data_IF_676178570482
#
_entry.id   IF_676178570482
#
_cell.length_a   1.000
_cell.length_b   1.000
_cell.length_c   1.000
_cell.angle_alpha   90.00
_cell.angle_beta   90.00
_cell.angle_gamma   90.00
#
_symmetry.space_group_name_H-M   'P 1'
#
loop_
_entity.id
_entity.type
_entity.pdbx_description
1 polymer ?
#
# COMPACT_ATOMS: atom_id res chain seq x y z
N UNK A 1 -31.39 -22.43 -20.55
CA UNK A 1 -30.05 -22.42 -20.61
C UNK A 1 -30.28 -20.29 -20.65
N UNK A 2 -30.23 -19.78 -21.74
CA UNK A 2 -30.27 -18.52 -21.59
C UNK A 2 -30.87 -17.81 -20.83
N UNK A 3 -32.51 -18.30 -20.30
CA UNK A 3 -32.75 -17.13 -19.03
C UNK A 3 -32.63 -17.02 -18.19
N UNK A 4 -31.80 -18.26 -17.39
CA UNK A 4 -31.26 -18.34 -15.89
C UNK A 4 -29.79 -17.25 -16.28
N UNK A 5 -29.25 -17.60 -17.10
CA UNK A 5 -27.91 -16.85 -17.59
C UNK A 5 -28.14 -14.94 -17.39
N UNK A 6 -29.32 -14.33 -17.84
CA UNK A 6 -30.07 -13.35 -17.68
C UNK A 6 -30.16 -12.76 -16.34
N UNK A 7 -30.63 -13.39 -15.38
CA UNK A 7 -31.29 -13.45 -14.06
C UNK A 7 -30.57 -12.75 -13.38
N UNK A 8 -28.92 -13.43 -14.11
CA UNK A 8 -27.71 -13.10 -12.86
C UNK A 8 -27.12 -12.00 -13.35
N UNK A 9 -27.29 -11.54 -14.52
CA UNK A 9 -26.98 -10.30 -15.04
C UNK A 9 -28.29 -9.16 -14.90
N UNK A 10 -29.11 -9.35 -13.66
CA UNK A 10 -29.79 -8.38 -13.71
C UNK A 10 -28.79 -7.65 -12.27
N UNK A 11 -29.01 -6.00 -12.48
CA UNK A 11 -28.08 -5.03 -11.34
C UNK A 11 -26.95 -5.06 -11.87
N UNK A 12 -26.15 -5.34 -13.06
CA UNK A 12 -24.86 -5.28 -13.76
C UNK A 12 -24.98 -4.19 -14.29
N UNK A 13 -23.93 -3.53 -14.24
CA UNK A 13 -23.89 -2.36 -15.25
C UNK A 13 -22.48 -2.70 -16.00
N UNK A 14 -22.26 -2.27 -17.47
CA UNK A 14 -20.70 -1.71 -17.86
C UNK A 14 -20.60 -1.48 -18.28
N UNK A 15 -18.91 -0.91 -18.39
CA UNK A 15 -18.58 0.73 -18.61
C UNK A 15 -17.19 0.11 -19.47
N UNK A 16 -17.74 0.16 -21.05
CA UNK A 16 -16.78 0.47 -22.01
C UNK A 16 -15.71 1.02 -22.00
N UNK A 17 -14.37 0.30 -22.42
CA UNK A 17 -13.17 1.40 -23.31
C UNK A 17 -13.30 1.37 -24.56
N UNK A 18 -12.83 2.40 -25.26
CA UNK A 18 -11.68 2.19 -26.34
C UNK A 18 -10.11 2.05 -26.00
N UNK A 19 -9.56 1.36 -26.58
CA UNK A 19 -7.99 1.60 -26.49
C UNK A 19 -7.48 1.94 -27.43
N UNK A 20 -6.26 2.95 -27.39
CA UNK A 20 -4.98 3.06 -28.26
C UNK A 20 -3.83 1.98 -28.17
N UNK A 21 -3.45 1.74 -28.78
CA UNK A 21 -2.56 0.53 -28.62
C UNK A 21 -0.96 0.92 -28.30
N UNK A 22 -0.01 0.94 -27.91
CA UNK A 22 0.95 1.93 -27.12
C UNK A 22 2.00 1.25 -26.00
N UNK A 23 2.71 1.38 -26.13
CA UNK A 23 3.70 1.26 -24.66
C UNK A 23 3.17 0.89 -23.74
N UNK A 24 3.02 -0.56 -22.62
CA UNK A 24 2.48 -0.58 -21.32
C UNK A 24 3.50 0.39 -20.62
N UNK A 25 2.17 1.45 -19.68
CA UNK A 25 3.12 2.39 -18.98
C UNK A 25 3.24 1.33 -17.58
N UNK A 26 3.53 0.40 -17.28
CA UNK A 26 3.48 0.01 -15.68
C UNK A 26 4.65 -0.31 -15.21
N UNK A 27 4.59 0.17 -13.77
CA UNK A 27 5.73 -0.37 -13.30
C UNK A 27 6.44 -1.53 -13.74
N UNK A 28 5.91 -2.49 -14.06
CA UNK A 28 6.50 -3.68 -14.60
C UNK A 28 6.96 -3.36 -15.60
N UNK A 29 6.80 -2.50 -16.65
CA UNK A 29 7.90 -2.32 -18.07
C UNK A 29 9.31 -1.67 -17.69
N UNK A 30 10.14 -2.38 -17.67
CA UNK A 30 11.74 -1.93 -17.50
C UNK A 30 12.58 -0.99 -18.57
N UNK A 31 11.82 -1.03 -19.65
CA UNK A 31 11.88 -0.31 -20.62
C UNK A 31 11.22 1.33 -20.80
N UNK A 32 11.86 2.47 -21.64
CA UNK A 32 11.74 3.65 -21.44
C UNK A 32 9.94 3.85 -22.38
N UNK A 33 9.06 4.04 -21.83
CA UNK A 33 7.62 4.28 -22.34
C UNK A 33 8.15 5.76 -23.00
N UNK A 34 7.85 5.51 -24.39
CA UNK A 34 7.69 6.68 -25.43
C UNK A 34 6.60 7.49 -25.97
N UNK A 35 5.68 5.90 -25.94
CA UNK A 35 4.23 5.98 -26.36
C UNK A 35 3.31 5.05 -25.29
N UNK A 36 2.85 5.96 -24.53
CA UNK A 36 1.94 5.25 -23.49
C UNK A 36 0.50 4.31 -24.18
N UNK A 37 -0.34 3.78 -24.11
CA UNK A 37 -1.55 3.02 -24.43
C UNK A 37 -2.15 4.14 -24.07
N UNK A 38 -3.02 4.66 -24.71
CA UNK A 38 -4.37 5.77 -24.13
C UNK A 38 -6.06 5.25 -23.76
N UNK A 39 -6.22 5.50 -23.18
CA UNK A 39 -7.63 4.42 -22.86
C UNK A 39 -8.65 5.84 -22.64
N UNK A 40 -9.73 5.72 -23.48
CA UNK A 40 -11.11 6.45 -23.41
C UNK A 40 -12.05 6.29 -22.47
N UNK A 41 -12.16 6.85 -21.78
CA UNK A 41 -13.44 6.97 -20.64
C UNK A 41 -14.13 7.80 -21.01
N UNK A 42 -15.72 7.29 -20.43
CA UNK A 42 -16.64 8.45 -20.58
C UNK A 42 -16.49 9.41 -19.59
N UNK A 43 -16.13 10.43 -19.05
CA UNK A 43 -15.90 11.36 -17.99
C UNK A 43 -17.19 11.73 -17.21
N UNK A 44 -18.41 12.29 -17.57
CA UNK A 44 -19.71 11.96 -17.04
C UNK A 44 -19.98 10.47 -15.98
N UNK A 45 -19.52 9.93 -16.49
CA UNK A 45 -19.71 8.59 -15.55
C UNK A 45 -18.90 8.23 -14.24
N UNK A 46 -17.55 8.84 -14.48
CA UNK A 46 -16.79 8.90 -13.56
C UNK A 46 -17.27 9.95 -12.69
N UNK A 47 -17.44 10.96 -13.28
CA UNK A 47 -17.69 12.06 -12.27
C UNK A 47 -19.13 11.75 -11.27
N UNK A 48 -20.20 10.70 -11.95
CA UNK A 48 -21.42 10.53 -11.47
C UNK A 48 -21.25 9.46 -10.00
N UNK A 49 -19.80 9.16 -10.05
CA UNK A 49 -20.22 7.81 -9.16
C UNK A 49 -18.58 8.71 -8.21
N UNK A 50 -18.32 9.89 -8.49
CA UNK A 50 -16.72 10.22 -7.77
C UNK A 50 -15.73 9.32 -7.79
N UNK A 51 -15.19 8.49 -9.13
CA UNK A 51 -14.73 7.59 -9.09
C UNK A 51 -13.19 8.14 -8.87
N UNK A 52 -12.30 7.30 -7.96
CA UNK A 52 -11.00 7.45 -7.85
C UNK A 52 -10.63 8.63 -6.93
N UNK A 53 -9.64 8.73 -6.53
CA UNK A 53 -8.95 10.22 -5.63
C UNK A 53 -7.43 10.34 -6.82
N UNK A 54 -7.68 11.86 -6.65
CA UNK A 54 -6.62 12.00 -7.14
C UNK A 54 -5.52 12.80 -5.70
N UNK A 55 -4.50 12.81 -5.96
CA UNK A 55 -2.66 12.96 -5.07
C UNK A 55 -2.44 14.09 -5.85
N UNK A 56 -2.76 14.77 -6.83
CA UNK A 56 -2.58 16.07 -7.64
C UNK A 56 -3.39 16.80 -8.34
N UNK A 57 -3.36 18.05 -9.25
CA UNK A 57 -4.15 18.45 -10.25
C UNK A 57 -3.84 19.85 -10.28
N UNK A 58 -3.65 19.99 -11.80
CA UNK A 58 -3.58 21.20 -12.29
C UNK A 58 -4.45 22.34 -11.83
N UNK A 59 -4.11 23.71 -11.41
CA UNK A 59 -5.10 24.65 -11.03
C UNK A 59 -6.25 24.94 -11.64
N UNK A 60 -6.41 24.44 -12.54
CA UNK A 60 -7.54 24.66 -13.91
C UNK A 60 -8.30 23.74 -13.83
N UNK A 61 -7.99 22.66 -13.03
CA UNK A 61 -8.67 21.29 -13.02
C UNK A 61 -10.33 21.57 -12.14
N UNK A 62 -11.58 21.82 -12.29
CA UNK A 62 -12.54 21.21 -10.67
C UNK A 62 -12.29 20.64 -10.10
N UNK A 63 -12.16 21.34 -8.78
CA UNK A 63 -12.06 20.83 -7.67
C UNK A 63 -13.87 19.95 -7.31
N UNK A 64 -14.89 20.62 -7.30
CA UNK A 64 -16.08 19.82 -7.44
C UNK A 64 -15.93 18.64 -8.28
N UNK A 65 -15.88 18.61 -10.03
CA UNK A 65 -16.38 17.72 -10.65
C UNK A 65 -14.72 18.23 -11.72
N UNK A 66 -13.63 17.16 -11.06
CA UNK A 66 -12.66 16.85 -11.88
C UNK A 66 -12.77 15.99 -13.51
N UNK A 67 -13.19 15.35 -13.58
CA UNK A 67 -13.56 14.07 -14.10
C UNK A 67 -14.19 14.65 -15.72
N UNK A 68 -14.70 16.01 -15.77
CA UNK A 68 -15.18 16.97 -16.57
C UNK A 68 -14.53 17.54 -17.42
N UNK A 69 -13.11 17.47 -16.65
CA UNK A 69 -12.31 18.31 -17.25
C UNK A 69 -11.43 18.07 -18.28
N UNK A 70 -11.73 16.43 -18.32
CA UNK A 70 -11.42 15.69 -19.86
C UNK A 70 -11.80 15.68 -20.96
N UNK A 71 -13.15 16.73 -20.61
CA UNK A 71 -13.67 16.66 -22.39
C UNK A 71 -13.16 18.28 -22.97
N UNK A 72 -12.58 19.30 -21.90
CA UNK A 72 -11.88 20.19 -22.12
C UNK A 72 -10.42 20.17 -23.48
N UNK A 73 -10.86 20.98 -24.50
CA UNK A 73 -9.77 21.56 -24.55
C UNK A 73 -9.08 22.58 -24.86
N UNK A 74 -7.88 22.99 -24.36
CA UNK A 74 -6.68 23.50 -24.20
C UNK A 74 -6.63 24.59 -24.99
N UNK A 75 -6.24 24.19 -26.41
CA UNK A 75 -5.29 25.17 -27.45
C UNK A 75 -6.33 23.73 -28.60
N UNK A 76 -6.12 25.02 -29.79
CA UNK A 76 -5.51 23.77 -31.23
C UNK A 76 -5.06 22.81 -31.08
N UNK A 77 -5.66 21.28 -31.01
CA UNK A 77 -5.27 20.23 -30.96
C UNK A 77 -4.41 19.63 -29.43
N UNK A 78 -4.84 20.34 -28.43
CA UNK A 78 -4.43 20.43 -27.06
C UNK A 78 -5.56 19.73 -25.96
N UNK A 79 -5.43 18.38 -25.41
CA UNK A 79 -6.62 18.15 -24.88
C UNK A 79 -5.75 17.97 -23.43
N UNK A 80 -7.24 17.66 -22.38
CA UNK A 80 -6.60 17.05 -21.15
C UNK A 80 -6.54 15.57 -21.05
N UNK A 81 -5.65 15.07 -19.86
CA UNK A 81 -4.94 13.41 -19.80
C UNK A 81 -4.82 13.68 -18.80
N UNK A 82 -5.36 12.44 -17.56
CA UNK A 82 -4.88 11.90 -16.57
C UNK A 82 -4.49 10.74 -16.34
N UNK A 83 -3.46 10.47 -15.27
CA UNK A 83 -2.45 9.71 -15.35
C UNK A 83 -2.70 9.02 -13.88
N UNK A 84 -1.86 7.97 -13.57
CA UNK A 84 -1.65 7.18 -11.86
C UNK A 84 -0.06 8.38 -12.16
N UNK A 85 -0.20 8.43 -10.58
CA UNK A 85 1.19 9.11 -10.18
C UNK A 85 2.03 8.70 -9.66
N UNK A 86 2.14 7.36 -10.31
CA UNK A 86 3.50 6.01 -9.97
C UNK A 86 3.83 6.25 -11.82
N UNK A 87 2.79 5.61 -12.58
CA UNK A 87 3.04 6.24 -13.83
C UNK A 87 3.80 7.47 -14.42
N UNK A 88 3.00 8.57 -13.93
CA UNK A 88 3.85 9.57 -14.19
C UNK A 88 5.20 10.20 -13.86
N UNK A 89 5.26 9.24 -12.52
CA UNK A 89 6.65 9.95 -11.73
C UNK A 89 7.77 8.68 -12.07
N UNK A 90 7.43 7.09 -12.22
CA UNK A 90 8.59 6.44 -12.28
C UNK A 90 8.57 5.97 -14.18
N UNK A 91 7.32 5.88 -14.48
CA UNK A 91 7.29 4.97 -16.01
C UNK A 91 7.50 6.36 -17.15
N UNK A 92 6.82 7.44 -16.87
CA UNK A 92 7.37 8.60 -17.93
C UNK A 92 8.13 9.30 -17.39
N UNK A 93 8.74 9.22 -16.34
CA UNK A 93 9.97 10.69 -15.68
C UNK A 93 9.53 11.73 -15.95
N UNK A 94 7.96 12.14 -16.04
CA UNK A 94 7.17 13.64 -16.00
C UNK A 94 6.85 14.28 -14.50
N UNK A 95 6.58 16.01 -14.86
CA UNK A 95 5.43 16.10 -14.33
C UNK A 95 4.13 16.16 -14.31
N UNK A 96 3.51 17.13 -13.69
CA UNK A 96 2.03 17.43 -14.06
C UNK A 96 2.22 19.20 -14.89
N UNK A 97 1.37 18.80 -15.48
CA UNK A 97 1.62 20.31 -16.72
C UNK A 97 2.78 19.69 -17.93
N UNK A 98 3.56 18.72 -18.00
CA UNK A 98 4.17 18.13 -19.37
C UNK A 98 3.41 17.46 -20.20
N UNK A 99 3.88 17.31 -21.28
CA UNK A 99 2.71 17.26 -22.83
C UNK A 99 3.20 15.93 -23.45
N UNK A 100 2.65 15.25 -24.10
CA UNK A 100 2.91 14.23 -24.40
C UNK A 100 2.58 14.41 -25.89
N UNK A 101 2.84 13.70 -26.89
CA UNK A 101 2.78 14.41 -28.23
C UNK A 101 2.43 12.66 -29.32
N UNK A 102 1.51 12.82 -29.49
CA UNK A 102 0.60 11.67 -30.38
C UNK A 102 0.57 12.00 -32.10
N UNK A 103 0.26 10.98 -32.86
CA UNK A 103 -0.28 11.35 -34.01
C UNK A 103 -1.11 10.94 -34.46
N UNK A 104 -2.70 11.15 -34.97
CA UNK A 104 -3.81 11.21 -34.84
C UNK A 104 -3.69 10.19 -36.40
N UNK A 105 -4.96 9.53 -36.77
CA UNK A 105 -4.95 8.31 -38.24
C UNK A 105 -4.76 9.26 -39.13
N UNK A 106 -4.55 10.68 -39.12
CA UNK A 106 -4.71 11.49 -40.74
C UNK A 106 -2.67 11.88 -40.41
N UNK A 107 -2.20 11.46 -39.64
CA UNK A 107 -0.69 11.59 -39.43
C UNK A 107 -0.25 12.89 -38.59
N UNK A 108 -1.35 13.64 -38.55
CA UNK A 108 -1.17 15.38 -37.41
C UNK A 108 -0.88 15.09 -36.43
N UNK A 109 -0.28 15.75 -35.69
CA UNK A 109 0.02 15.97 -34.27
C UNK A 109 -1.19 16.59 -33.34
N UNK A 110 -1.02 16.09 -32.26
CA UNK A 110 -2.00 16.28 -30.96
C UNK A 110 -1.15 16.07 -30.01
N UNK A 111 -1.59 16.92 -29.15
CA UNK A 111 -0.81 17.06 -27.73
C UNK A 111 -1.74 16.81 -26.45
N UNK A 112 -1.46 15.99 -25.28
CA UNK A 112 -1.71 15.65 -24.34
C UNK A 112 -1.03 15.98 -23.10
N UNK A 113 -1.93 17.07 -22.35
CA UNK A 113 -1.62 17.90 -21.35
C UNK A 113 -1.78 16.83 -19.63
N UNK A 114 -0.77 16.17 -19.16
CA UNK A 114 -0.74 15.57 -17.91
C UNK A 114 -1.43 16.31 -16.91
N UNK A 115 -2.87 16.61 -16.66
CA UNK A 115 -3.24 17.64 -15.92
C UNK A 115 -3.72 17.10 -14.66
N UNK A 116 -4.04 15.66 -14.40
CA UNK A 116 -4.26 15.41 -13.10
C UNK A 116 -3.36 13.75 -13.13
N UNK A 117 -2.91 13.84 -11.31
CA UNK A 117 -2.41 12.78 -11.02
C UNK A 117 -3.45 11.82 -10.18
N UNK A 118 -3.48 10.87 -10.26
CA UNK A 118 -4.34 9.55 -9.84
C UNK A 118 -3.83 9.10 -8.72
N UNK A 119 -4.55 8.47 -7.23
CA UNK A 119 -3.89 7.28 -6.91
C UNK A 119 -4.15 6.10 -7.44
N UNK A 120 -3.12 4.81 -7.23
CA UNK A 120 -2.79 3.73 -8.23
C UNK A 120 -4.16 3.08 -8.05
N UNK A 121 -4.92 3.20 -9.37
CA UNK A 121 -6.24 2.46 -10.05
C UNK A 121 -5.76 1.59 -11.06
N UNK A 122 -7.15 0.64 -11.25
CA UNK A 122 -7.28 -0.62 -11.83
C UNK A 122 -6.24 -0.16 -13.39
N UNK A 123 -6.47 1.39 -13.87
CA UNK A 123 -6.07 1.61 -14.92
C UNK A 123 -4.32 1.76 -15.03
N UNK A 124 -3.68 1.96 -14.36
CA UNK A 124 -2.22 1.63 -14.29
C UNK A 124 -1.50 0.88 -15.34
N UNK A 125 -0.35 1.98 -15.99
CA UNK A 125 -0.36 1.69 -17.45
C UNK A 125 -0.89 2.21 -19.31
N UNK A 126 -2.02 2.91 -18.45
CA UNK A 126 -2.94 3.98 -19.47
C UNK A 126 -2.60 5.12 -19.06
N UNK A 127 -2.93 5.97 -20.16
CA UNK A 127 -3.25 7.63 -19.89
C UNK A 127 -4.85 7.89 -20.41
N UNK A 128 -5.33 8.38 -19.00
CA UNK A 128 -6.38 8.33 -19.70
C UNK A 128 -7.13 9.19 -20.13
N UNK A 129 -8.23 9.23 -21.08
CA UNK A 129 -8.57 10.41 -22.22
C UNK A 129 -10.21 10.16 -22.10
N UNK A 130 -10.71 11.82 -22.42
CA UNK A 130 -12.11 11.79 -22.77
C UNK A 130 -11.97 11.08 -24.41
N UNK A 131 -13.48 9.94 -24.06
CA UNK A 131 -13.61 9.23 -25.46
C UNK A 131 -13.90 10.13 -27.08
N UNK A 132 -14.51 11.30 -26.62
CA UNK A 132 -14.79 12.27 -28.16
C UNK A 132 -13.22 12.18 -28.60
N UNK A 133 -12.16 12.35 -27.86
CA UNK A 133 -10.78 12.60 -28.19
C UNK A 133 -10.36 11.31 -29.10
N UNK A 134 -10.46 10.38 -28.81
CA UNK A 134 -10.34 9.20 -29.89
C UNK A 134 -11.30 8.81 -30.76
N UNK A 135 -12.24 9.23 -30.61
CA UNK A 135 -13.36 9.66 -31.96
C UNK A 135 -13.32 10.45 -32.70
N UNK A 136 -12.31 11.40 -32.46
CA UNK A 136 -12.10 12.64 -33.99
C UNK A 136 -10.62 12.68 -34.02
N UNK A 137 -10.02 11.97 -33.16
CA UNK A 137 -8.56 11.63 -33.29
C UNK A 137 -7.98 10.22 -34.27
N UNK A 138 -9.27 9.55 -33.77
CA UNK A 138 -9.08 8.53 -34.33
C UNK A 138 -10.75 7.64 -35.13
N UNK A 139 -11.32 8.31 -35.77
CA UNK A 139 -12.74 8.04 -36.44
C UNK A 139 -12.35 6.08 -36.67
N UNK A 140 -11.24 5.80 -37.33
CA UNK A 140 -10.82 4.60 -37.79
C UNK A 140 -11.26 3.43 -36.34
N UNK A 141 -10.69 3.83 -35.18
CA UNK A 141 -11.09 3.10 -34.32
C UNK A 141 -12.15 2.83 -33.68
N UNK A 142 -12.48 1.80 -34.11
CA UNK A 142 -13.68 0.99 -33.94
C UNK A 142 -13.59 -0.46 -32.46
N UNK A 143 -14.36 -0.48 -32.00
CA UNK A 143 -14.86 -1.37 -30.80
C UNK A 143 -14.11 -1.46 -29.52
N UNK A 144 -14.84 -2.42 -28.56
CA UNK A 144 -14.48 -2.28 -27.19
C UNK A 144 -12.93 -3.32 -26.78
N UNK A 145 -11.79 -2.58 -26.38
CA UNK A 145 -11.03 -3.49 -25.78
C UNK A 145 -11.19 -3.60 -24.22
N UNK A 146 -11.66 -2.86 -23.61
CA UNK A 146 -11.51 -3.20 -22.11
C UNK A 146 -13.05 -2.90 -21.51
N UNK A 147 -13.47 -3.70 -21.38
CA UNK A 147 -15.12 -3.92 -20.08
C UNK A 147 -14.75 -3.89 -18.64
N UNK A 148 -15.23 -3.04 -17.69
CA UNK A 148 -15.31 -3.23 -16.63
C UNK A 148 -17.02 -3.19 -16.32
N UNK A 149 -17.08 -4.64 -15.14
CA UNK A 149 -18.61 -4.83 -14.77
C UNK A 149 -18.56 -4.90 -13.46
N UNK A 150 -19.38 -3.98 -13.05
CA UNK A 150 -20.16 -3.59 -12.02
C UNK A 150 -20.81 -4.45 -11.54
N UNK A 151 -20.52 -5.73 -10.81
CA UNK A 151 -22.07 -6.79 -9.58
C UNK A 151 -21.85 -6.90 -8.76
N UNK A 152 -22.95 -7.45 -7.89
CA UNK A 152 -22.84 -7.33 -6.72
C UNK A 152 -21.81 -8.39 -5.95
N UNK A 153 -21.04 -8.53 -4.67
CA UNK A 153 -19.78 -9.40 -4.52
C UNK A 153 -20.62 -11.06 -4.62
N UNK A 154 -21.72 -11.05 -4.29
CA UNK A 154 -22.40 -12.27 -4.51
C UNK A 154 -22.59 -12.54 -5.93
N UNK A 155 -22.82 -11.70 -6.81
CA UNK A 155 -23.12 -12.52 -8.42
C UNK A 155 -21.27 -12.55 -9.10
N UNK A 156 -20.44 -11.74 -8.70
CA UNK A 156 -19.18 -11.82 -8.97
C UNK A 156 -18.77 -12.74 -9.60
N UNK A 157 -18.22 -13.97 -8.85
CA UNK A 157 -17.92 -15.02 -9.43
C UNK A 157 -18.46 -15.92 -10.45
N UNK A 158 -20.21 -15.77 -10.81
CA UNK A 158 -21.08 -16.39 -11.57
C UNK A 158 -20.91 -15.73 -12.51
N UNK A 159 -20.92 -14.44 -12.52
CA UNK A 159 -20.98 -12.95 -13.15
C UNK A 159 -19.64 -13.44 -14.53
N UNK A 160 -18.37 -13.43 -13.74
CA UNK A 160 -16.95 -13.65 -14.23
C UNK A 160 -16.84 -15.01 -15.18
N UNK A 161 -17.81 -15.96 -14.50
CA UNK A 161 -17.40 -17.53 -15.62
C UNK A 161 -18.72 -17.57 -16.72
N UNK A 162 -19.90 -16.61 -16.73
CA UNK A 162 -21.18 -16.66 -17.59
C UNK A 162 -20.18 -15.95 -18.96
N UNK A 163 -19.11 -14.97 -18.56
CA UNK A 163 -18.67 -13.81 -19.36
C UNK A 163 -17.29 -14.38 -20.11
N UNK A 164 -16.26 -15.12 -19.12
CA UNK A 164 -15.64 -15.99 -19.74
C UNK A 164 -15.83 -17.51 -20.91
N UNK A 165 -16.53 -17.55 -20.35
CA UNK A 165 -17.69 -18.86 -21.02
C UNK A 165 -18.68 -18.58 -22.58
N UNK A 166 -19.47 -17.40 -22.15
CA UNK A 166 -20.13 -16.88 -23.79
C UNK A 166 -19.05 -15.86 -24.37
N UNK A 167 -17.85 -15.39 -23.87
CA UNK A 167 -17.39 -14.84 -24.48
C UNK A 167 -15.76 -15.44 -24.97
N UNK A 168 -15.65 -16.55 -25.22
CA UNK A 168 -14.77 -17.40 -25.40
C UNK A 168 -13.72 -16.98 -26.56
N UNK A 169 -14.92 -17.32 -27.30
CA UNK A 169 -14.39 -17.24 -28.93
C UNK A 169 -13.78 -15.68 -29.43
N UNK A 170 -13.99 -14.46 -28.63
CA UNK A 170 -13.55 -13.25 -28.90
C UNK A 170 -11.94 -13.07 -28.00
N UNK A 171 -11.73 -14.31 -27.31
CA UNK A 171 -10.48 -14.40 -26.74
C UNK A 171 -10.35 -13.50 -24.69
N UNK A 172 -11.24 -13.52 -24.64
CA UNK A 172 -11.70 -12.36 -23.10
C UNK A 172 -11.08 -12.99 -22.15
N UNK A 173 -10.16 -12.01 -22.04
CA UNK A 173 -9.93 -12.57 -20.23
C UNK A 173 -10.24 -11.82 -19.22
N UNK A 174 -11.05 -12.26 -17.90
CA UNK A 174 -11.95 -11.73 -16.87
C UNK A 174 -11.31 -11.85 -15.73
N UNK A 175 -10.80 -11.24 -15.43
CA UNK A 175 -9.96 -10.86 -14.02
C UNK A 175 -11.15 -10.00 -13.01
N UNK A 176 -10.89 -10.24 -12.03
CA UNK A 176 -11.74 -9.69 -10.66
C UNK A 176 -10.65 -8.37 -10.50
N UNK A 177 -11.15 -7.31 -9.79
CA UNK A 177 -10.71 -6.19 -10.12
C UNK A 177 -10.21 -6.14 -9.26
N UNK A 178 -9.75 -6.78 -7.61
CA UNK A 178 -9.47 -7.18 -6.56
C UNK A 178 -7.88 -7.57 -7.16
N UNK A 179 -7.88 -8.61 -7.60
CA UNK A 179 -6.89 -9.15 -8.24
C UNK A 179 -5.79 -8.77 -9.40
N UNK A 180 -6.37 -7.88 -10.17
CA UNK A 180 -5.66 -6.57 -11.09
C UNK A 180 -4.96 -5.70 -9.98
N UNK A 181 -5.66 -4.92 -9.24
CA UNK A 181 -5.46 -4.12 -8.25
C UNK A 181 -3.97 -4.53 -7.76
N UNK A 182 -4.11 -6.03 -6.87
CA UNK A 182 -3.15 -6.52 -5.92
C UNK A 182 -1.82 -6.84 -7.02
N UNK A 183 -2.17 -7.35 -8.45
CA UNK A 183 -0.95 -7.15 -8.85
C UNK A 183 -0.17 -5.63 -9.31
N UNK A 184 -0.93 -5.00 -9.47
CA UNK A 184 -0.06 -3.66 -9.59
C UNK A 184 0.89 -2.94 -8.24
N UNK A 185 0.44 -3.78 -7.01
CA UNK A 185 0.79 -3.86 -5.64
C UNK A 185 1.62 -4.47 -5.43
N UNK A 186 2.04 -5.80 -6.38
CA UNK A 186 2.81 -7.02 -5.98
C UNK A 186 3.80 -6.25 -5.95
N UNK A 187 4.68 -5.83 -6.58
CA UNK A 187 6.30 -4.88 -6.51
C UNK A 187 6.44 -3.93 -5.16
N UNK A 188 5.28 -3.54 -4.91
CA UNK A 188 5.19 -2.58 -3.73
C UNK A 188 5.48 -3.36 -2.15
N UNK A 189 4.44 -4.32 -2.36
CA UNK A 189 3.87 -5.58 -1.57
C UNK A 189 5.17 -6.30 -0.93
N UNK A 190 6.19 -6.43 -2.21
CA UNK A 190 7.12 -7.36 -2.12
C UNK A 190 8.31 -7.19 -1.69
N UNK A 191 8.23 -5.37 -2.08
CA UNK A 191 9.30 -4.59 -1.21
C UNK A 191 9.24 -4.64 0.37
N UNK A 192 7.76 -3.78 0.73
CA UNK A 192 7.11 -4.14 2.18
C UNK A 192 7.49 -5.14 2.86
N UNK A 193 7.21 -6.48 2.23
CA UNK A 193 7.27 -8.04 2.82
C UNK A 193 8.50 -7.82 3.26
N UNK A 194 9.80 -7.76 2.40
CA UNK A 194 10.96 -7.71 2.98
C UNK A 194 11.93 -6.86 4.18
N UNK A 195 11.06 -5.52 4.01
CA UNK A 195 11.07 -4.78 5.07
C UNK A 195 10.66 -5.20 6.55
N UNK A 196 9.20 -5.85 6.24
CA UNK A 196 8.67 -6.57 7.69
C UNK A 196 9.51 -7.65 8.11
N UNK A 197 10.36 -8.98 7.25
CA UNK A 197 10.98 -9.81 7.53
C UNK A 197 12.55 -9.45 8.04
N UNK A 198 13.06 -8.41 7.24
CA UNK A 198 14.31 -7.79 8.14
C UNK A 198 14.03 -7.34 9.18
N UNK A 199 12.77 -6.68 9.76
CA UNK A 199 12.29 -5.76 11.03
C UNK A 199 11.66 -6.57 11.83
N UNK A 200 11.09 -7.70 11.45
CA UNK A 200 10.98 -9.06 12.45
C UNK A 200 12.52 -9.91 12.61
N UNK A 201 13.39 -10.14 12.36
CA UNK A 201 14.51 -10.32 12.27
C UNK A 201 15.41 -9.78 13.40
N UNK A 202 15.55 -8.13 12.76
CA UNK A 202 15.50 -7.14 14.04
C UNK A 202 15.07 -7.32 15.21
N UNK A 203 13.91 -7.39 15.70
CA UNK A 203 13.34 -6.95 16.63
C UNK A 203 13.28 -8.55 17.71
N UNK A 204 13.80 -9.61 17.00
CA UNK A 204 14.14 -10.74 17.02
C UNK A 204 15.45 -11.13 18.08
N UNK A 205 16.12 -10.68 17.09
CA UNK A 205 17.76 -10.39 17.29
C UNK A 205 17.95 -9.44 18.58
N UNK A 206 16.93 -8.03 18.81
CA UNK A 206 17.19 -7.06 19.78
C UNK A 206 16.16 -8.03 21.06
N UNK A 207 15.22 -8.84 20.82
CA UNK A 207 14.45 -9.23 22.32
C UNK A 207 15.63 -10.35 22.87
N UNK A 208 15.96 -11.35 21.99
CA UNK A 208 17.19 -11.87 22.44
C UNK A 208 18.50 -11.41 23.19
N UNK A 209 18.91 -10.50 22.51
CA UNK A 209 20.28 -9.16 23.25
C UNK A 209 19.66 -8.58 24.62
N UNK A 210 18.18 -8.05 24.46
CA UNK A 210 17.66 -7.73 25.82
C UNK A 210 17.99 -9.17 26.65
N UNK A 211 17.32 -9.87 26.44
CA UNK A 211 17.49 -11.41 27.65
C UNK A 211 18.73 -11.63 27.97
N UNK A 212 19.61 -11.78 26.97
CA UNK A 212 21.15 -11.92 27.03
C UNK A 212 22.02 -10.78 28.42
N UNK A 213 21.50 -9.60 27.86
CA UNK A 213 21.93 -8.61 29.04
C UNK A 213 21.67 -8.59 30.17
N UNK A 214 20.20 -8.81 30.24
CA UNK A 214 19.32 -9.41 31.29
C UNK A 214 20.35 -10.34 32.43
N UNK A 215 20.41 -11.22 32.09
CA UNK A 215 21.18 -12.48 32.80
C UNK A 215 22.67 -11.80 33.33
N UNK A 216 23.23 -11.13 31.90
CA UNK A 216 24.65 -10.72 32.62
C UNK A 216 24.32 -9.65 33.98
N UNK A 217 23.46 -8.93 33.54
CA UNK A 217 23.12 -8.17 35.02
C UNK A 217 22.79 -8.48 36.04
N UNK A 218 21.78 -9.85 36.02
CA UNK A 218 21.63 -10.75 37.18
C UNK A 218 23.04 -11.66 38.08
N UNK A 219 23.78 -11.90 37.06
CA UNK A 219 24.97 -13.00 37.62
C UNK A 219 25.94 -11.64 37.73
N UNK A 220 26.39 -10.18 37.80
CA UNK A 220 27.28 -9.51 37.91
C UNK A 220 26.79 -8.83 39.35
N UNK A 221 25.32 -8.71 39.54
CA UNK A 221 24.48 -8.28 41.05
C UNK A 221 24.31 -9.44 41.86
N UNK A 222 24.87 -10.94 41.61
CA UNK A 222 24.59 -12.22 42.37
C UNK A 222 24.57 -11.95 43.93
N UNK A 223 26.08 -11.66 44.30
CA UNK A 223 26.12 -10.91 45.53
C UNK A 223 25.91 -10.13 46.35
N UNK A 224 25.34 -8.79 45.40
CA UNK A 224 24.72 -7.97 46.27
C UNK A 224 23.26 -8.35 46.45
N UNK A 225 22.27 -8.74 45.41
CA UNK A 225 20.91 -9.95 45.88
C UNK A 225 21.53 -11.45 47.14
N UNK A 226 22.80 -11.96 47.05
CA UNK A 226 22.50 -12.47 48.05
C UNK A 226 22.84 -11.71 50.05
N UNK A 227 23.70 -10.72 49.63
CA UNK A 227 23.66 -10.49 50.84
C UNK A 227 22.33 -9.31 50.99
N UNK A 228 21.60 -9.13 50.39
CA UNK A 228 20.23 -8.80 50.86
C UNK A 228 19.36 -10.21 51.20
N UNK A 229 19.04 -10.92 50.87
CA UNK A 229 18.58 -12.24 51.25
C UNK A 229 19.20 -12.71 52.63
N UNK A 230 20.84 -12.57 52.81
CA UNK A 230 21.27 -12.29 53.75
C UNK A 230 21.12 -11.56 55.44
N UNK A 231 20.42 -10.31 55.00
CA UNK A 231 20.17 -9.43 55.67
C UNK A 231 18.39 -9.52 56.30
N UNK A 232 18.08 -10.23 55.57
CA UNK A 232 16.45 -10.39 55.95
C UNK A 232 15.37 -10.30 54.89
N UNK A 233 15.99 -9.69 53.69
CA UNK A 233 14.69 -9.15 52.49
C UNK A 233 14.09 -10.77 51.90
N UNK A 234 12.87 -10.72 51.91
CA UNK A 234 12.64 -11.58 51.22
C UNK A 234 12.34 -11.66 49.43
N UNK A 235 12.29 -13.06 48.86
CA UNK A 235 12.72 -13.21 47.31
C UNK A 235 11.71 -12.30 46.81
N UNK A 236 10.79 -12.27 47.22
CA UNK A 236 9.84 -11.79 46.54
C UNK A 236 10.21 -9.63 46.32
N UNK A 237 10.41 -9.52 47.08
CA UNK A 237 10.60 -8.04 47.33
C UNK A 237 12.02 -7.58 46.53
N UNK A 238 12.87 -8.57 46.30
CA UNK A 238 14.36 -8.74 45.89
C UNK A 238 13.56 -8.38 43.84
N UNK A 239 12.18 -9.82 44.19
CA UNK A 239 12.41 -10.02 42.58
C UNK A 239 11.13 -8.74 41.97
N UNK A 240 10.43 -8.17 43.30
CA UNK A 240 9.53 -6.46 42.40
C UNK A 240 10.42 -5.37 42.29
N UNK A 241 11.98 -5.41 43.39
CA UNK A 241 12.91 -4.31 43.28
C UNK A 241 13.26 -4.52 41.67
N UNK A 242 13.92 -5.75 41.27
CA UNK A 242 14.65 -5.84 39.98
C UNK A 242 13.28 -5.74 38.84
N UNK A 243 12.57 -6.26 39.26
CA UNK A 243 11.29 -6.52 38.13
C UNK A 243 11.01 -4.73 37.76
N UNK A 244 10.53 -3.99 38.78
CA UNK A 244 10.47 -2.59 38.58
C UNK A 244 11.59 -1.63 37.80
N UNK A 245 13.25 -2.09 38.44
CA UNK A 245 13.57 -0.99 37.16
C UNK A 245 14.08 -1.79 36.02
N UNK A 246 13.86 -2.71 35.47
CA UNK A 246 14.16 -3.01 34.51
C UNK A 246 12.58 -3.02 33.69
N UNK A 247 11.75 -3.26 34.29
CA UNK A 247 10.46 -2.31 33.64
C UNK A 247 10.40 -1.18 33.04
N UNK A 248 11.30 -0.14 34.05
CA UNK A 248 11.30 1.29 33.73
C UNK A 248 12.07 1.55 32.55
N UNK A 249 13.41 1.07 32.26
CA UNK A 249 14.49 0.56 31.43
C UNK A 249 13.08 0.31 29.96
N UNK A 250 12.68 -0.61 29.93
CA UNK A 250 11.58 -1.41 28.84
C UNK A 250 10.89 0.08 28.45
N UNK A 251 10.09 0.56 29.60
CA UNK A 251 9.24 1.57 28.54
C UNK A 251 9.42 2.88 28.47
N UNK A 252 11.11 3.21 29.00
CA UNK A 252 11.77 4.12 28.20
C UNK A 252 12.80 4.21 26.67
N UNK A 253 12.81 2.29 26.73
CA UNK A 253 13.43 2.47 25.21
C UNK A 253 12.16 2.17 24.92
N UNK A 254 10.78 1.93 24.77
CA UNK A 254 9.64 1.88 23.91
C UNK A 254 9.31 2.97 23.57
N UNK A 255 9.68 4.47 24.77
CA UNK A 255 9.01 5.87 24.53
C UNK A 255 9.96 6.45 23.56
N UNK A 256 11.47 5.95 23.48
CA UNK A 256 12.52 6.58 22.69
C UNK A 256 12.22 6.17 21.09
N UNK A 257 12.15 4.75 21.43
CA UNK A 257 12.23 3.85 20.15
C UNK A 257 10.71 4.35 19.26
N UNK A 258 9.56 4.45 20.07
CA UNK A 258 8.36 5.75 19.33
C UNK A 258 8.62 7.19 18.86
N UNK A 259 9.20 7.96 19.52
CA UNK A 259 9.69 9.15 19.65
C UNK A 259 10.39 9.04 17.81
N UNK A 260 11.73 8.46 17.69
CA UNK A 260 12.50 8.18 16.71
C UNK A 260 11.47 7.35 15.40
N UNK A 261 10.65 6.44 15.31
CA UNK A 261 9.85 6.13 14.82
C UNK A 261 9.18 7.45 13.56
N UNK A 262 8.13 8.18 14.99
CA UNK A 262 7.61 9.44 14.32
C UNK A 262 8.59 10.42 13.84
N UNK A 263 9.39 10.48 14.24
CA UNK A 263 10.52 11.37 12.98
C UNK A 263 11.00 10.62 12.44
N UNK A 264 11.07 9.45 12.00
CA UNK A 264 11.68 8.97 10.31
C UNK A 264 9.97 9.15 9.55
N UNK A 265 9.04 8.96 10.36
CA UNK A 265 7.83 9.00 9.24
C UNK A 265 7.26 10.32 8.83
N UNK A 266 7.51 11.22 9.81
CA UNK A 266 7.46 12.51 9.61
C UNK A 266 7.05 13.12 8.01
N UNK A 267 7.99 13.01 7.00
CA UNK A 267 7.25 13.61 5.50
C UNK A 267 6.24 12.77 5.15
N UNK A 268 5.83 11.31 5.39
CA UNK A 268 4.80 10.91 5.15
C UNK A 268 3.36 11.48 6.01
N UNK A 269 3.83 11.60 7.18
CA UNK A 269 2.19 12.10 8.04
C UNK A 269 1.61 13.57 7.31
N UNK A 270 2.98 14.12 5.88
CA UNK A 270 3.01 15.77 5.92
C UNK A 270 1.49 15.21 4.32
N UNK A 271 1.32 14.18 4.11
CA UNK A 271 1.05 13.64 3.01
C UNK A 271 -0.43 13.84 3.13
N UNK A 272 -1.59 14.11 2.13
CA UNK A 272 -2.93 13.81 2.30
C UNK A 272 -3.06 12.43 2.19
N UNK A 273 -2.19 11.49 1.33
CA UNK A 273 -2.69 10.10 0.66
C UNK A 273 -2.25 9.19 1.82
N UNK A 274 -1.57 9.71 3.34
CA UNK A 274 -1.11 8.60 4.38
C UNK A 274 -2.13 8.48 5.13
N UNK A 275 -2.52 7.15 5.29
CA UNK A 275 -3.30 6.80 6.69
C UNK A 275 -3.13 6.15 7.48
N UNK A 276 -2.58 6.55 8.55
CA UNK A 276 -2.54 5.77 9.69
C UNK A 276 -2.92 4.81 10.28
N UNK A 277 -2.70 3.01 10.37
CA UNK A 277 -3.68 2.36 10.69
C UNK A 277 -3.23 1.99 12.45
N UNK A 278 -4.74 2.59 13.05
CA UNK A 278 -4.13 2.77 14.84
C UNK A 278 -3.42 1.35 15.49
N UNK A 279 -5.08 0.53 14.66
CA UNK A 279 -5.41 -0.41 15.23
C UNK A 279 -3.73 -1.53 15.03
N UNK A 280 -2.85 -1.76 14.20
CA UNK A 280 -2.14 -2.49 13.84
C UNK A 280 -0.75 -1.90 15.02
N UNK A 281 -0.44 -0.55 14.56
CA UNK A 281 0.09 0.48 15.66
C UNK A 281 -0.13 -0.37 17.05
N UNK A 282 -1.11 -0.39 17.88
CA UNK A 282 -1.40 -0.36 19.17
C UNK A 282 -0.91 -2.24 19.58
N UNK A 283 -0.95 -3.27 18.63
CA UNK A 283 -0.86 -4.24 18.69
C UNK A 283 0.41 -4.49 18.39
N UNK A 284 1.22 -3.61 17.61
CA UNK A 284 2.82 -3.89 17.48
C UNK A 284 3.24 -3.63 18.52
N UNK A 285 3.04 -2.14 19.09
CA UNK A 285 3.84 -1.72 20.35
C UNK A 285 3.40 -2.83 21.55
N UNK A 286 2.48 -3.35 21.81
CA UNK A 286 1.61 -3.78 22.57
C UNK A 286 2.45 -5.50 22.50
N UNK A 287 2.30 -5.59 21.47
CA UNK A 287 3.43 -6.93 21.11
C UNK A 287 4.81 -6.92 21.75
N UNK A 288 5.61 -5.86 21.33
CA UNK A 288 6.62 -5.38 21.74
C UNK A 288 7.06 -5.34 23.55
N UNK A 289 5.60 -4.63 24.03
CA UNK A 289 5.83 -4.28 25.56
C UNK A 289 5.77 -5.69 26.10
N UNK A 290 4.67 -6.96 25.88
CA UNK A 290 4.46 -8.08 26.32
C UNK A 290 5.71 -8.95 26.06
N UNK A 291 6.17 -9.08 24.96
CA UNK A 291 7.67 -9.89 24.57
C UNK A 291 9.08 -9.25 25.65
N UNK A 292 8.98 -7.93 25.94
CA UNK A 292 9.61 -7.39 26.77
C UNK A 292 9.83 -7.44 28.13
N UNK A 293 8.30 -7.54 28.65
CA UNK A 293 7.90 -8.43 30.35
C UNK A 293 8.43 -9.90 30.43
N UNK A 294 8.13 -10.59 29.09
CA UNK A 294 8.41 -11.80 29.39
C UNK A 294 9.77 -12.20 29.54
N UNK A 295 11.12 -11.80 28.87
CA UNK A 295 12.32 -11.82 28.66
C UNK A 295 12.95 -11.28 29.99
N UNK A 296 11.94 -10.07 30.57
CA UNK A 296 12.76 -9.82 32.25
C UNK A 296 12.20 -10.86 33.49
N UNK A 297 10.88 -11.51 33.32
CA UNK A 297 9.70 -12.63 34.20
C UNK A 297 10.84 -13.56 34.25
N UNK A 298 11.19 -14.40 32.68
CA UNK A 298 11.81 -15.87 32.62
C UNK A 298 13.12 -15.64 33.72
N UNK A 299 14.32 -14.85 33.22
CA UNK A 299 15.57 -15.05 33.55
C UNK A 299 15.28 -14.61 35.21
N UNK A 300 14.51 -13.55 35.83
CA UNK A 300 14.75 -13.75 37.29
C UNK A 300 14.20 -14.53 37.54
N UNK A 301 12.52 -15.15 37.07
CA UNK A 301 12.00 -16.18 38.09
C UNK A 301 13.62 -17.46 38.52
N UNK A 302 14.08 -17.76 37.08
CA UNK A 302 14.89 -18.40 36.99
C UNK A 302 16.30 -18.48 37.96
N UNK A 303 16.88 -17.09 37.74
CA UNK A 303 17.79 -16.96 38.90
C UNK A 303 17.24 -16.79 40.65
N UNK A 304 16.08 -16.50 40.95
CA UNK A 304 15.51 -16.13 42.34
C UNK A 304 15.23 -17.75 42.90
N UNK A 305 15.20 -18.80 41.40
CA UNK A 305 15.00 -20.18 42.35
C UNK A 305 16.24 -20.84 42.70
N UNK A 306 17.32 -20.45 41.87
CA UNK A 306 18.53 -21.05 42.30
C UNK A 306 18.56 -20.86 43.71
N UNK A 307 19.59 -21.66 44.23
CA UNK A 307 20.29 -20.98 45.87
C UNK A 307 21.35 -19.99 45.64
N UNK A 308 21.04 -18.73 46.17
CA UNK A 308 21.89 -18.03 46.08
C UNK A 308 23.13 -17.66 47.44
N UNK A 309 22.71 -18.15 48.55
CA UNK A 309 23.33 -18.35 49.11
C UNK A 309 25.14 -18.92 49.48
N UNK A 310 24.99 -19.75 48.67
CA UNK A 310 26.27 -20.27 48.17
C UNK A 310 26.91 -19.73 47.74
N UNK A 311 26.88 -18.59 46.73
CA UNK A 311 27.75 -17.45 46.11
C UNK A 311 28.24 -16.08 47.38
N UNK A 312 27.83 -16.31 48.46
CA UNK A 312 28.68 -15.97 49.62
C UNK A 312 29.69 -16.83 49.98
N UNK A 313 29.97 -18.15 49.81
CA UNK A 313 30.89 -19.70 50.05
C UNK A 313 32.42 -19.50 49.76
N UNK A 314 31.79 -19.16 47.93
CA UNK A 314 32.75 -19.45 46.67
C UNK A 314 33.89 -18.72 46.84
N UNK A 315 34.28 -17.89 48.15
CA UNK A 315 35.86 -17.32 48.28
C UNK A 315 36.39 -17.61 49.69
#
# INVERSE_FOLDING_TARGET
MLYDSIEHLKNVQFLQFSRLEGDEASCHNLNQVQRPRLLAIEPQKFDAVGAFTFVDQLSFISTENPWLSLDKTLNDSTYVAYVDQTVLTYSLQKKLGDTLIYSNEFGEPFRLVLAGALNNTIFQGNILVSKEILREQFPGLGGTKTILVDAPREKQESVAKILSESLVDYGIDVTPTSERLANFYSVTNTYLSIFMALSGLGFLIGTIGLGIILLRNLQERRKELALLLATGYSKSMIFRTVFIENLYLLVTGIAIGIVAAFIGILPSLLSPAFNLEGVFLIVLIGGIFISGLAWIYFPLRSALRKPLIPSLRNE
#
